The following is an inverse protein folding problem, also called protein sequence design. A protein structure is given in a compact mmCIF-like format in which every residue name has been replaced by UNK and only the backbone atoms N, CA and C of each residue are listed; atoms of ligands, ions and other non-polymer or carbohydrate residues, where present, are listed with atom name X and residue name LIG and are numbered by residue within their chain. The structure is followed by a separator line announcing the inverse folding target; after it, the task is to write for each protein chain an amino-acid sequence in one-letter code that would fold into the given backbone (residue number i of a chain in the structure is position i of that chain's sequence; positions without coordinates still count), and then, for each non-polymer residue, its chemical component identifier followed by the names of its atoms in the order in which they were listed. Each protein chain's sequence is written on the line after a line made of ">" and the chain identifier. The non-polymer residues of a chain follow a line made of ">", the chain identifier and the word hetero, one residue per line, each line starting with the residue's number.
data_IF_517594995885
#
_entry.id   IF_517594995885
#
_cell.length_a   1.000
_cell.length_b   1.000
_cell.length_c   1.000
_cell.angle_alpha   90.00
_cell.angle_beta   90.00
_cell.angle_gamma   90.00
#
_symmetry.space_group_name_H-M   'P 1'
#
loop_
_entity.id
_entity.type
_entity.pdbx_description
1 polymer ?
#
# COMPACT_ATOMS: atom_id res chain seq x y z
N UNK A 1 -31.63 -2.96 -8.68
CA UNK A 1 -31.63 -1.36 -9.11
C UNK A 1 -30.67 -1.81 -11.03
N UNK A 2 -31.45 -1.19 -11.93
CA UNK A 2 -31.46 -1.38 -13.32
C UNK A 2 -30.85 -0.05 -13.55
N UNK A 3 -29.78 0.11 -13.17
CA UNK A 3 -28.64 1.67 -13.55
C UNK A 3 -28.33 1.65 -14.96
N UNK A 4 -28.68 2.25 -16.09
CA UNK A 4 -28.30 2.34 -17.41
C UNK A 4 -26.56 2.63 -17.53
N UNK A 5 -26.45 2.28 -18.60
CA UNK A 5 -25.11 2.45 -18.55
C UNK A 5 -24.26 3.92 -18.04
N UNK A 6 -25.56 4.56 -19.10
CA UNK A 6 -24.94 6.30 -18.98
C UNK A 6 -24.82 6.89 -17.80
N UNK A 7 -25.69 6.52 -16.97
CA UNK A 7 -26.04 6.88 -15.49
C UNK A 7 -24.95 6.55 -14.41
N UNK A 8 -24.65 5.20 -14.78
CA UNK A 8 -23.80 4.98 -13.94
C UNK A 8 -22.32 5.50 -14.65
N UNK A 9 -21.94 5.85 -15.53
CA UNK A 9 -20.48 6.82 -16.22
C UNK A 9 -20.39 8.02 -15.62
N UNK A 10 -22.00 8.83 -15.53
CA UNK A 10 -22.25 9.86 -14.51
C UNK A 10 -21.98 9.72 -13.95
N UNK A 11 -22.68 8.89 -12.85
CA UNK A 11 -22.01 9.02 -11.37
C UNK A 11 -20.68 8.72 -11.06
N UNK A 12 -20.22 7.50 -11.58
CA UNK A 12 -18.55 7.17 -11.76
C UNK A 12 -17.68 8.51 -11.58
N UNK A 13 -17.98 9.22 -13.19
CA UNK A 13 -17.39 10.48 -13.05
C UNK A 13 -17.62 12.24 -11.93
N UNK A 14 -18.52 11.62 -11.58
CA UNK A 14 -18.95 12.63 -10.44
C UNK A 14 -18.44 12.23 -9.21
N UNK A 15 -17.94 10.72 -9.16
CA UNK A 15 -17.23 10.77 -7.79
C UNK A 15 -15.48 10.26 -8.10
N UNK A 16 -15.46 10.70 -9.39
CA UNK A 16 -14.06 10.59 -9.81
C UNK A 16 -12.97 11.92 -9.46
N UNK A 17 -12.25 12.18 -8.81
CA UNK A 17 -11.67 13.74 -8.34
C UNK A 17 -10.75 13.69 -9.77
N UNK A 18 -11.02 14.80 -10.34
CA UNK A 18 -9.96 14.87 -11.24
C UNK A 18 -8.51 15.16 -10.98
N UNK A 19 -7.83 14.44 -10.53
CA UNK A 19 -6.23 14.33 -10.38
C UNK A 19 -5.45 15.01 -11.16
N UNK A 20 -4.62 16.20 -10.84
CA UNK A 20 -4.06 16.59 -11.89
C UNK A 20 -2.62 15.54 -12.43
N UNK A 21 -2.97 14.56 -13.26
CA UNK A 21 -2.41 13.61 -13.65
C UNK A 21 -0.90 13.80 -14.48
N UNK A 22 -0.59 14.96 -14.97
CA UNK A 22 0.64 15.88 -15.26
C UNK A 22 1.71 15.54 -14.11
N UNK A 23 0.96 15.80 -12.67
CA UNK A 23 1.92 15.95 -11.90
C UNK A 23 2.15 14.67 -10.61
N UNK A 24 1.00 13.46 -10.83
CA UNK A 24 0.71 12.74 -10.04
C UNK A 24 1.76 11.61 -10.97
N UNK A 25 1.69 11.86 -12.31
CA UNK A 25 2.46 10.14 -12.57
C UNK A 25 3.39 11.16 -12.58
N UNK A 26 4.66 11.51 -13.08
CA UNK A 26 5.95 11.76 -12.99
C UNK A 26 6.98 11.51 -11.44
N UNK A 27 5.80 11.94 -10.11
CA UNK A 27 5.96 12.08 -9.07
C UNK A 27 6.16 10.40 -8.64
N UNK A 28 4.16 9.77 -8.71
CA UNK A 28 4.57 8.27 -8.88
C UNK A 28 6.07 7.59 -9.40
N UNK A 29 6.68 7.83 -10.55
CA UNK A 29 7.49 7.23 -11.35
C UNK A 29 8.96 7.70 -10.57
N UNK A 30 9.10 8.44 -10.12
CA UNK A 30 10.41 8.90 -9.44
C UNK A 30 10.27 8.12 -7.72
N UNK A 31 9.24 8.03 -6.82
CA UNK A 31 8.82 7.56 -5.80
C UNK A 31 9.61 6.16 -5.95
N UNK A 32 8.27 5.31 -7.14
CA UNK A 32 8.54 4.01 -7.45
C UNK A 32 9.90 3.17 -7.75
N UNK A 33 10.36 4.46 -8.76
CA UNK A 33 12.05 4.12 -9.23
C UNK A 33 13.17 4.60 -8.62
N UNK A 34 13.31 4.61 -6.81
CA UNK A 34 13.85 4.93 -5.69
C UNK A 34 13.58 3.98 -5.10
N UNK A 35 12.39 3.44 -4.86
CA UNK A 35 12.24 2.33 -3.74
C UNK A 35 12.52 1.04 -4.75
N UNK A 36 12.61 0.93 -6.11
CA UNK A 36 13.22 -0.24 -7.05
C UNK A 36 14.69 -0.20 -6.94
N UNK A 37 15.48 0.97 -7.40
CA UNK A 37 16.91 1.04 -6.54
C UNK A 37 17.38 0.83 -5.66
N UNK A 38 16.46 0.96 -4.62
CA UNK A 38 16.83 0.91 -3.36
C UNK A 38 16.96 -0.96 -3.40
N UNK A 39 15.90 -1.68 -3.85
CA UNK A 39 15.82 -3.02 -4.08
C UNK A 39 16.59 -3.91 -5.09
N UNK A 40 17.10 -3.27 -5.77
CA UNK A 40 18.66 -3.43 -6.41
C UNK A 40 19.67 -3.38 -5.44
N UNK A 41 19.70 -2.45 -4.68
CA UNK A 41 20.97 -2.29 -4.09
C UNK A 41 21.40 -3.52 -2.96
N UNK A 42 19.70 -3.91 -2.72
CA UNK A 42 19.78 -5.14 -1.67
C UNK A 42 20.25 -6.17 -2.08
N UNK A 43 19.74 -6.30 -3.59
CA UNK A 43 19.64 -7.45 -4.30
C UNK A 43 21.61 -7.92 -4.82
N UNK A 44 22.01 -6.63 -5.04
CA UNK A 44 23.06 -6.65 -5.29
C UNK A 44 24.71 -6.52 -4.57
N UNK A 45 24.00 -6.60 -2.86
CA UNK A 45 24.44 -6.64 -2.16
C UNK A 45 24.67 -8.15 -1.27
N UNK A 46 23.36 -8.94 -1.63
CA UNK A 46 23.82 -10.17 -1.69
C UNK A 46 24.51 -10.88 -2.41
N UNK A 47 24.29 -10.82 -3.67
CA UNK A 47 25.04 -11.25 -4.49
C UNK A 47 26.58 -11.20 -4.40
N UNK A 48 26.73 -10.11 -4.22
CA UNK A 48 28.41 -9.80 -3.28
C UNK A 48 28.36 -10.50 -2.54
N UNK A 49 27.75 -10.80 -1.29
CA UNK A 49 28.18 -11.48 -0.17
C UNK A 49 28.12 -13.47 -0.66
N UNK A 50 28.10 -13.29 -1.70
CA UNK A 50 28.27 -14.83 -2.49
C UNK A 50 26.98 -15.45 -2.45
N UNK A 51 25.82 -15.27 -2.65
CA UNK A 51 24.69 -16.06 -3.01
C UNK A 51 24.38 -15.87 -4.41
N UNK A 52 23.93 -17.21 -4.79
CA UNK A 52 23.23 -17.02 -6.19
C UNK A 52 22.47 -16.27 -6.25
N UNK A 53 21.82 -15.76 -7.73
CA UNK A 53 21.03 -14.67 -7.64
C UNK A 53 19.30 -14.88 -7.68
N UNK A 54 19.31 -16.53 -7.58
CA UNK A 54 17.54 -17.08 -7.15
C UNK A 54 17.24 -16.15 -5.82
N UNK A 55 18.49 -16.91 -4.53
CA UNK A 55 18.57 -16.88 -3.07
C UNK A 55 19.07 -15.42 -2.84
N UNK A 56 19.65 -14.52 -3.62
CA UNK A 56 19.52 -12.93 -3.32
C UNK A 56 18.25 -12.55 -3.60
N UNK A 57 17.61 -12.59 -4.66
CA UNK A 57 16.05 -11.86 -5.08
C UNK A 57 15.04 -12.44 -3.97
N UNK A 58 14.94 -14.04 -3.73
CA UNK A 58 14.39 -13.93 -2.49
C UNK A 58 15.04 -13.27 -1.30
N UNK A 59 16.17 -13.56 -0.39
CA UNK A 59 16.25 -12.15 0.42
C UNK A 59 15.73 -10.73 0.40
N UNK A 60 16.22 -10.31 -0.71
CA UNK A 60 15.76 -8.80 -1.12
C UNK A 60 14.09 -8.75 -1.01
N UNK A 61 13.32 -9.41 -1.62
CA UNK A 61 11.97 -9.36 -1.55
C UNK A 61 11.51 -9.62 0.57
N UNK A 62 12.07 -10.35 0.82
CA UNK A 62 11.89 -11.29 2.40
C UNK A 62 12.38 -9.83 3.23
N UNK A 63 13.47 -9.51 2.64
CA UNK A 63 14.01 -7.64 3.89
C UNK A 63 13.29 -6.43 3.18
N UNK A 64 12.75 -6.51 1.85
CA UNK A 64 11.72 -5.73 1.47
C UNK A 64 10.59 -5.33 2.56
N UNK A 65 10.14 -6.85 2.62
CA UNK A 65 8.84 -6.85 3.22
C UNK A 65 8.53 -6.63 4.36
N UNK A 66 9.70 -7.22 5.26
CA UNK A 66 9.96 -6.94 6.77
C UNK A 66 9.99 -5.73 6.88
N UNK A 67 10.94 -4.44 6.08
CA UNK A 67 11.14 -3.59 6.69
C UNK A 67 9.91 -2.69 6.13
N UNK A 68 8.88 -2.90 5.61
CA UNK A 68 7.89 -2.17 5.35
C UNK A 68 6.98 -2.64 6.21
N UNK A 69 6.89 -4.15 6.91
CA UNK A 69 5.94 -4.34 7.64
C UNK A 69 5.84 -3.48 8.90
N UNK A 70 7.31 -3.35 9.50
CA UNK A 70 8.07 -3.00 10.63
C UNK A 70 7.34 -1.38 10.51
N UNK A 71 7.59 -0.43 8.86
CA UNK A 71 7.67 0.66 9.14
C UNK A 71 5.99 1.14 8.90
N UNK A 72 5.00 0.22 8.82
CA UNK A 72 3.50 -0.14 9.04
C UNK A 72 3.24 -0.01 9.81
N UNK A 73 3.86 -1.29 11.11
CA UNK A 73 4.03 -0.73 12.25
C UNK A 73 3.75 0.05 13.31
N UNK A 74 4.71 0.97 12.93
CA UNK A 74 5.28 1.99 13.46
C UNK A 74 4.30 3.62 12.71
N UNK A 75 3.32 3.30 11.85
CA UNK A 75 2.55 4.37 11.27
C UNK A 75 3.09 5.40 10.51
N UNK A 76 4.89 5.16 10.27
CA UNK A 76 5.12 6.00 9.52
C UNK A 76 5.18 6.00 7.86
N UNK A 77 5.10 4.39 7.56
CA UNK A 77 4.89 3.93 6.14
C UNK A 77 3.98 4.83 5.51
N UNK A 78 2.29 4.73 6.00
CA UNK A 78 1.22 5.89 5.94
C UNK A 78 1.55 6.90 5.70
N UNK A 79 2.47 7.81 6.34
CA UNK A 79 2.87 9.14 6.06
C UNK A 79 3.83 9.37 4.85
N UNK A 80 4.81 8.49 4.70
CA UNK A 80 5.16 8.42 3.37
C UNK A 80 4.48 8.26 2.13
N UNK A 81 3.48 7.28 2.54
CA UNK A 81 2.82 6.93 1.10
C UNK A 81 1.74 7.81 0.95
N UNK A 82 1.15 8.76 1.98
CA UNK A 82 -0.06 9.76 1.66
C UNK A 82 1.07 10.54 0.85
N UNK A 83 2.42 10.88 0.82
CA UNK A 83 3.19 12.02 0.18
C UNK A 83 3.56 11.40 -1.34
N UNK A 84 3.87 10.52 -1.18
CA UNK A 84 4.33 9.12 -2.12
C UNK A 84 3.36 9.19 -3.24
N UNK A 85 1.69 8.76 -3.04
CA UNK A 85 0.91 8.79 -3.79
C UNK A 85 0.93 7.31 -4.27
N UNK A 86 0.49 7.07 -5.59
CA UNK A 86 0.77 5.79 -6.39
C UNK A 86 2.37 5.20 -6.50
N UNK A 87 2.49 5.75 -6.51
CA UNK A 87 4.37 5.64 -6.93
C UNK A 87 4.74 4.47 -5.63
N UNK A 88 4.41 4.58 -4.08
CA UNK A 88 4.34 3.76 -2.90
C UNK A 88 3.36 2.53 -3.02
N UNK A 89 2.36 2.22 -3.97
CA UNK A 89 1.84 1.14 -3.49
C UNK A 89 1.92 0.64 -4.89
N UNK A 90 2.62 0.66 -6.11
CA UNK A 90 3.07 -0.46 -7.21
C UNK A 90 3.90 -1.37 -6.31
N UNK A 91 5.03 -0.56 -5.58
CA UNK A 91 6.31 -1.96 -5.45
C UNK A 91 5.90 -2.99 -4.36
N UNK A 92 6.56 -3.88 -3.94
CA UNK A 92 6.21 -5.03 -2.98
C UNK A 92 6.18 -4.25 -1.38
N UNK A 93 6.59 -3.06 -1.33
CA UNK A 93 6.33 -2.34 0.13
C UNK A 93 5.20 -1.79 0.43
N UNK A 94 4.39 -1.88 -0.79
CA UNK A 94 2.61 -1.59 -1.27
C UNK A 94 1.94 -2.66 -0.88
N UNK A 95 2.60 -3.93 -1.42
CA UNK A 95 1.62 -4.92 -1.08
C UNK A 95 1.63 -5.45 0.43
N UNK A 96 2.95 -5.25 1.26
CA UNK A 96 3.48 -5.42 2.26
C UNK A 96 2.54 -4.51 3.50
N UNK A 97 2.04 -2.96 2.83
CA UNK A 97 1.42 -1.97 4.22
C UNK A 97 -0.28 -2.96 3.55
N UNK A 98 -0.33 -3.08 2.91
CA UNK A 98 -2.13 -3.46 2.38
C UNK A 98 -2.40 -4.48 3.25
N UNK A 99 -1.49 -5.80 3.14
CA UNK A 99 -1.63 -6.79 4.38
C UNK A 99 -1.33 -6.38 5.79
N UNK A 100 -0.35 -5.46 6.07
CA UNK A 100 -0.29 -5.20 8.19
C UNK A 100 -1.26 -4.41 8.11
N UNK A 101 -1.56 -3.25 7.62
CA UNK A 101 -2.58 -1.85 7.96
C UNK A 101 -3.63 -2.98 8.68
N UNK A 102 -4.33 -4.00 7.66
CA UNK A 102 -5.77 -4.30 8.44
C UNK A 102 -5.58 -5.38 9.93
N UNK A 103 -4.11 -6.22 9.57
CA UNK A 103 -3.52 -6.97 10.45
C UNK A 103 -3.71 -6.35 11.95
N UNK A 104 -3.18 -4.78 11.75
CA UNK A 104 -3.06 -3.67 13.09
C UNK A 104 -4.20 -3.12 13.59
N UNK A 105 -5.07 -3.30 12.53
CA UNK A 105 -6.72 -2.77 12.85
C UNK A 105 -7.35 -3.63 13.42
N UNK A 106 -7.16 -5.04 12.89
CA UNK A 106 -7.82 -5.91 13.29
C UNK A 106 -7.70 -6.50 15.14
N UNK A 107 -6.91 -6.58 15.59
CA UNK A 107 -5.83 -6.40 16.55
C UNK A 107 -6.19 -5.36 17.84
N UNK A 108 -6.30 -3.64 17.14
CA UNK A 108 -7.13 -2.61 17.71
C UNK A 108 -8.17 -2.87 17.87
N UNK A 109 -9.34 -3.78 17.24
CA UNK A 109 -10.14 -4.20 17.60
C UNK A 109 -10.69 -4.89 19.08
N UNK A 110 -10.00 -5.60 18.93
CA UNK A 110 -9.94 -6.98 20.19
C UNK A 110 -9.72 -5.60 22.00
N UNK A 111 -9.21 -5.14 22.00
CA UNK A 111 -8.92 -4.22 22.86
C UNK A 111 -10.48 -3.34 23.27
N UNK A 112 -11.31 -3.26 22.06
CA UNK A 112 -12.31 -2.71 21.99
C UNK A 112 -13.91 -3.19 22.00
N UNK A 113 -13.40 -5.03 22.17
CA UNK A 113 -14.59 -5.91 22.30
C UNK A 113 -15.28 -5.87 24.00
N UNK A 114 -14.22 -5.19 24.91
CA UNK A 114 -14.70 -5.01 26.32
C UNK A 114 -16.08 -3.46 26.62
N UNK A 115 -16.22 -3.08 25.03
CA UNK A 115 -16.58 -2.12 24.85
C UNK A 115 -18.05 -2.58 23.38
N UNK A 116 -19.28 -1.83 23.12
CA UNK A 116 -20.13 -2.25 22.26
C UNK A 116 -19.46 -1.31 20.96
N UNK A 117 -18.74 -2.25 19.78
CA UNK A 117 -18.45 -1.46 18.84
C UNK A 117 -19.42 -0.85 18.01
N UNK A 118 -18.87 0.49 17.92
CA UNK A 118 -19.67 1.35 16.95
C UNK A 118 -19.40 0.89 15.64
N UNK A 119 -18.66 0.10 14.98
CA UNK A 119 -18.54 -0.22 13.48
C UNK A 119 -19.27 -1.07 12.91
N UNK A 120 -20.65 -1.67 13.56
CA UNK A 120 -21.72 -2.18 13.16
C UNK A 120 -22.86 -0.96 12.36
N UNK A 121 -22.68 -0.14 12.66
CA UNK A 121 -23.52 1.29 12.14
C UNK A 121 -23.22 1.76 10.90
N UNK A 122 -21.83 1.50 10.39
CA UNK A 122 -21.18 1.98 9.35
C UNK A 122 -21.55 1.14 8.26
N UNK A 123 -21.56 -0.55 8.12
CA UNK A 123 -21.62 -1.23 7.17
C UNK A 123 -23.03 -1.44 7.18
N UNK A 124 -24.34 -0.97 8.26
CA UNK A 124 -25.27 -0.49 7.41
C UNK A 124 -26.12 0.14 6.38
N UNK A 125 -25.32 1.04 6.51
CA UNK A 125 -25.63 2.70 5.65
C UNK A 125 -25.25 2.51 3.87
N UNK A 126 -24.06 1.24 4.13
CA UNK A 126 -24.07 1.33 2.50
C UNK A 126 -24.64 -0.36 1.97
N UNK A 127 -25.24 -1.16 2.47
CA UNK A 127 -26.01 -2.06 1.85
C UNK A 127 -27.83 -1.82 1.87
#
# INVERSE_FOLDING_TARGET
>A
MNISKKEYAQLADRYSAPSKLYITVPKAFVIGGLICCTGQFFNDLYIMIGNDADTASAYTSITLVLISALLTGFGQYERIAKHAGAGTLVPITGFANAVVSPALEFKTEERVIITPSQKCRCFRRVC
#
